data_IF_423786510429
#
_entry.id   IF_423786510429
#
_cell.length_a   1.000
_cell.length_b   1.000
_cell.length_c   1.000
_cell.angle_alpha   90.00
_cell.angle_beta   90.00
_cell.angle_gamma   90.00
#
_symmetry.space_group_name_H-M   'P 1'
#
loop_
_entity.id
_entity.type
_entity.pdbx_description
1 polymer ?
#
# COMPACT_ATOMS: atom_id res chain seq x y z
N UNK A 1 -0.07 -21.58 -6.41
CA UNK A 1 1.14 -21.43 -5.98
C UNK A 1 0.74 -20.40 -4.70
N UNK A 2 1.35 -20.78 -3.58
CA UNK A 2 1.39 -19.64 -2.77
C UNK A 2 1.88 -18.21 -3.52
N UNK A 3 1.74 -17.13 -3.60
CA UNK A 3 2.09 -16.23 -4.16
C UNK A 3 3.12 -15.84 -3.27
N UNK A 4 4.10 -15.42 -3.07
CA UNK A 4 5.41 -14.91 -2.53
C UNK A 4 5.63 -13.39 -2.53
N UNK A 5 5.05 -12.41 -1.63
CA UNK A 5 4.77 -10.95 -2.07
C UNK A 5 6.19 -10.72 -0.95
N UNK A 6 6.63 -9.77 -1.70
CA UNK A 6 8.28 -9.09 -1.47
C UNK A 6 7.92 -7.36 -1.31
N UNK A 7 7.82 -7.20 -0.45
CA UNK A 7 8.03 -5.52 -0.09
C UNK A 7 8.95 -4.55 -0.66
N UNK A 8 8.28 -4.19 -1.28
CA UNK A 8 9.07 -2.67 -3.05
C UNK A 8 9.49 -1.59 -2.12
N UNK A 9 8.13 -0.55 -2.07
CA UNK A 9 8.28 0.46 -0.95
C UNK A 9 7.33 1.21 -0.68
N UNK A 10 7.65 2.00 -0.02
CA UNK A 10 6.14 3.09 0.59
C UNK A 10 5.90 4.13 -0.96
N UNK A 11 4.55 4.16 -1.05
CA UNK A 11 4.19 5.18 -2.08
C UNK A 11 3.39 5.92 -0.92
N UNK A 12 3.72 7.33 -0.63
CA UNK A 12 3.63 8.89 0.08
C UNK A 12 1.96 9.45 -1.05
N UNK A 13 1.00 9.02 -0.14
CA UNK A 13 -0.01 9.82 -0.72
C UNK A 13 0.01 11.07 -1.29
N UNK A 14 -0.13 11.82 -2.45
CA UNK A 14 -0.73 12.90 -3.03
C UNK A 14 -1.87 12.99 -3.41
N UNK A 15 -2.10 14.36 -3.42
CA UNK A 15 -3.25 14.79 -3.33
C UNK A 15 -3.87 14.79 -4.84
N UNK A 16 -5.09 13.71 -4.43
CA UNK A 16 -5.75 13.38 -5.87
C UNK A 16 -5.35 11.85 -6.61
N UNK A 17 -4.14 11.42 -5.73
CA UNK A 17 -3.95 10.30 -5.74
C UNK A 17 -4.64 8.86 -4.71
N UNK A 18 -4.12 7.70 -4.77
CA UNK A 18 -4.20 6.78 -3.64
C UNK A 18 -3.70 6.52 -2.68
N UNK A 19 -4.47 6.74 -1.48
CA UNK A 19 -3.63 6.75 0.00
C UNK A 19 -2.21 6.21 -0.01
N UNK A 20 -1.85 6.56 0.88
CA UNK A 20 -0.51 6.41 1.55
C UNK A 20 -0.22 4.11 1.70
N UNK A 21 0.14 3.65 0.88
CA UNK A 21 0.39 2.34 0.74
C UNK A 21 1.46 2.13 0.90
N UNK A 22 2.08 0.58 1.30
CA UNK A 22 2.81 0.00 1.23
C UNK A 22 2.78 -1.16 -0.18
N UNK A 23 3.93 -0.68 -1.08
CA UNK A 23 4.08 -1.62 -2.44
C UNK A 23 4.79 -3.09 -2.05
N UNK A 24 4.06 -3.70 -2.34
CA UNK A 24 4.78 -5.69 -1.88
C UNK A 24 4.30 -5.90 -3.52
N UNK A 25 5.19 -6.57 -4.23
CA UNK A 25 5.21 -7.52 -5.62
C UNK A 25 5.57 -9.09 -5.86
N UNK A 26 4.53 -9.46 -5.92
CA UNK A 26 4.64 -10.91 -5.91
C UNK A 26 6.34 -11.44 -6.95
N UNK A 27 6.59 -12.51 -6.54
CA UNK A 27 8.08 -13.31 -7.05
C UNK A 27 7.13 -13.81 -8.56
N UNK A 28 6.46 -14.45 -8.48
CA UNK A 28 5.92 -15.31 -9.46
C UNK A 28 4.74 -14.77 -10.38
N UNK A 29 3.80 -13.88 -9.57
CA UNK A 29 2.91 -13.07 -10.63
C UNK A 29 3.09 -11.42 -11.05
N UNK A 30 3.08 -10.79 -12.31
CA UNK A 30 2.91 -9.58 -12.15
C UNK A 30 1.81 -8.44 -11.55
N UNK A 31 1.90 -8.92 -10.25
CA UNK A 31 0.58 -8.56 -9.52
C UNK A 31 0.87 -7.80 -8.18
N UNK A 32 0.63 -6.34 -7.42
CA UNK A 32 1.18 -6.11 -6.41
C UNK A 32 0.29 -6.15 -5.49
N UNK A 33 0.72 -6.29 -4.53
CA UNK A 33 -0.40 -6.09 -3.14
C UNK A 33 -0.38 -4.28 -2.66
N UNK A 34 -1.19 -3.80 -2.34
CA UNK A 34 -0.92 -2.75 -1.96
C UNK A 34 -1.58 -2.84 -0.47
N UNK A 35 -1.11 -2.50 0.93
CA UNK A 35 -1.10 -2.79 2.25
C UNK A 35 -1.48 -1.22 2.29
N UNK A 36 -2.93 -0.74 3.31
CA UNK A 36 -2.92 0.44 3.60
C UNK A 36 -2.72 0.58 5.07
N UNK A 37 -2.53 1.61 6.08
CA UNK A 37 -2.61 2.20 7.44
C UNK A 37 -3.34 1.13 8.44
N UNK A 38 -4.36 0.47 8.16
CA UNK A 38 -5.04 -0.08 8.69
C UNK A 38 -5.27 -1.50 8.35
N UNK A 39 -4.15 -1.74 7.40
CA UNK A 39 -3.50 -3.10 7.23
C UNK A 39 -4.56 -3.84 6.40
N UNK A 40 -5.71 -3.17 5.91
CA UNK A 40 -6.46 -3.58 4.50
C UNK A 40 -5.64 -3.26 3.47
N UNK A 41 -5.61 -4.48 2.71
CA UNK A 41 -5.01 -4.42 0.81
C UNK A 41 -5.41 -4.14 0.26
N UNK A 42 -5.20 -3.72 -1.12
CA UNK A 42 -6.00 -4.17 -2.83
C UNK A 42 -4.67 -4.94 -3.61
N UNK A 43 -5.33 -5.61 -4.59
CA UNK A 43 -4.62 -5.95 -5.58
C UNK A 43 -3.92 -4.38 -6.59
N UNK A 44 -3.03 -4.62 -7.73
CA UNK A 44 -2.29 -3.86 -8.39
C UNK A 44 -1.90 -4.71 -9.82
N UNK A 45 -2.11 -3.65 -10.37
CA UNK A 45 -1.10 -4.21 -11.94
C UNK A 45 0.13 -3.07 -11.54
N UNK A 46 1.16 -3.98 -11.36
CA UNK A 46 2.71 -3.50 -11.59
C UNK A 46 2.87 -2.67 -13.11
N UNK A 47 2.96 -1.61 -13.35
CA UNK A 47 3.99 -0.92 -14.34
C UNK A 47 5.35 -1.16 -14.47
N UNK A 48 5.38 -1.71 -15.80
CA UNK A 48 6.92 -1.68 -15.77
C UNK A 48 7.81 -0.95 -15.09
N UNK A 49 7.68 0.34 -15.28
CA UNK A 49 8.02 1.43 -15.17
C UNK A 49 8.65 1.75 -13.35
N UNK A 50 7.37 0.75 -12.41
CA UNK A 50 7.60 1.00 -11.17
C UNK A 50 8.51 -0.24 -10.63
N UNK A 51 8.82 -1.10 -11.33
CA UNK A 51 9.55 -2.31 -11.35
C UNK A 51 11.57 -1.71 -11.41
N UNK A 52 11.59 -0.79 -12.22
CA UNK A 52 13.07 -0.17 -12.43
C UNK A 52 12.91 0.96 -11.85
N UNK A 53 12.23 1.56 -11.03
CA UNK A 53 12.43 2.87 -10.39
C UNK A 53 13.09 2.85 -9.14
N UNK A 54 14.29 3.14 -8.50
CA UNK A 54 14.73 2.88 -7.50
C UNK A 54 14.03 4.27 -6.65
N UNK A 55 13.81 5.58 -6.66
CA UNK A 55 13.49 7.26 -6.12
C UNK A 55 12.23 6.32 -5.50
N UNK A 56 11.78 5.16 -4.65
CA UNK A 56 10.69 5.64 -3.80
C UNK A 56 11.25 5.50 -3.14
N UNK A 57 10.33 6.65 -1.74
CA UNK A 57 10.42 6.57 -0.18
C UNK A 57 10.75 4.96 -0.08
N UNK A 58 11.97 4.73 1.14
CA UNK A 58 11.99 3.38 1.89
C UNK A 58 11.98 3.56 3.33
N UNK A 59 10.10 3.94 3.90
CA UNK A 59 9.85 3.54 4.75
C UNK A 59 9.75 2.07 5.31
N UNK A 60 9.49 2.42 6.50
CA UNK A 60 9.82 0.27 7.10
C UNK A 60 8.87 -0.87 6.38
N UNK A 61 9.27 -1.87 6.88
CA UNK A 61 8.52 -2.84 5.66
C UNK A 61 7.22 -3.14 6.27
N UNK A 62 6.88 -2.98 7.24
CA UNK A 62 5.80 -3.07 8.16
C UNK A 62 4.93 -1.82 8.88
N UNK A 63 3.33 -1.70 9.12
CA UNK A 63 3.12 -0.47 9.47
C UNK A 63 3.14 -0.70 10.94
N UNK A 64 3.70 -1.54 11.67
CA UNK A 64 3.51 -1.57 12.78
C UNK A 64 5.15 -1.47 13.59
N UNK A 65 6.03 -1.22 12.27
CA UNK A 65 7.70 -0.07 12.75
C UNK A 65 7.46 1.02 12.76
N UNK A 66 6.60 1.65 12.09
CA UNK A 66 5.95 2.91 11.83
C UNK A 66 6.02 3.52 12.80
N UNK A 67 6.12 4.88 13.56
CA UNK A 67 5.97 5.92 14.54
C UNK A 67 4.41 5.98 14.55
N UNK A 68 4.00 5.59 15.58
CA UNK A 68 2.46 5.75 16.19
C UNK A 68 1.98 7.44 15.68
N UNK A 69 2.73 8.21 15.63
CA UNK A 69 1.76 9.51 15.59
C UNK A 69 1.53 10.06 13.87
N UNK A 70 2.64 9.10 12.69
CA UNK A 70 2.74 9.04 11.62
C UNK A 70 1.55 7.87 11.09
N UNK A 71 1.35 6.47 11.60
CA UNK A 71 0.19 5.76 11.40
C UNK A 71 -1.31 6.13 11.28
N UNK A 72 -1.37 7.13 12.80
CA UNK A 72 -2.69 7.66 13.29
C UNK A 72 -2.90 8.55 12.17
N UNK A 73 -2.28 9.33 11.48
CA UNK A 73 -2.67 10.37 10.34
C UNK A 73 -2.68 9.90 9.20
N UNK A 74 -2.18 8.39 8.87
CA UNK A 74 -2.42 7.80 7.72
C UNK A 74 -3.69 7.04 8.07
N UNK A 75 -3.86 6.24 9.01
CA UNK A 75 -4.90 5.81 9.02
C UNK A 75 -6.46 6.71 9.00
N UNK A 76 -6.18 8.43 9.55
CA UNK A 76 -7.56 9.24 9.64
C UNK A 76 -7.53 10.10 7.71
N UNK A 77 -6.31 9.67 7.06
CA UNK A 77 -5.94 10.14 5.40
C UNK A 77 -6.69 9.30 4.83
N UNK A 78 -6.76 7.83 4.96
CA UNK A 78 -7.45 7.01 4.90
C UNK A 78 -9.15 6.90 4.54
N UNK A 79 -9.39 6.96 6.27
CA UNK A 79 -11.10 7.03 6.18
C UNK A 79 -11.21 8.29 5.50
N UNK A 80 -10.68 9.43 5.54
CA UNK A 80 -11.73 10.87 4.46
C UNK A 80 -11.29 10.55 3.11
N UNK A 81 -10.44 9.05 2.39
CA UNK A 81 -10.65 9.14 1.29
C UNK A 81 -11.91 8.48 0.92
N UNK A 82 -11.58 7.13 0.95
CA UNK A 82 -12.98 5.83 1.41
C UNK A 82 -14.11 6.69 1.55
N UNK A 83 -14.16 7.61 2.49
CA UNK A 83 -15.57 8.63 2.31
C UNK A 83 -15.90 9.19 1.08
N UNK A 84 -15.12 9.86 0.63
CA UNK A 84 -14.82 10.61 -0.87
C UNK A 84 -14.74 9.57 -2.29
N UNK A 85 -14.09 8.69 -1.75
CA UNK A 85 -14.33 7.37 -2.99
C UNK A 85 -15.12 6.47 -2.99
N UNK A 86 -16.55 6.19 -2.66
CA UNK A 86 -17.34 5.17 -2.44
C UNK A 86 -16.75 3.89 -3.18
N UNK A 87 -16.11 3.53 -4.35
CA UNK A 87 -15.68 2.66 -5.15
C UNK A 87 -14.97 2.36 -4.68
N UNK A 88 -13.97 2.75 -3.85
CA UNK A 88 -12.48 2.18 -3.18
C UNK A 88 -12.60 1.33 -2.64
N UNK A 89 -12.75 -0.10 -2.47
CA UNK A 89 -12.59 -1.11 -1.87
C UNK A 89 -11.69 -1.60 -1.87
N UNK A 90 -11.38 -1.91 -0.08
CA UNK A 90 -10.05 -2.85 0.43
C UNK A 90 -10.83 -4.45 1.08
N UNK A 91 -9.81 -5.38 0.83
CA UNK A 91 -9.68 -6.47 1.38
C UNK A 91 -9.44 -6.64 2.79
N UNK A 92 -9.66 -7.22 3.55
CA UNK A 92 -8.97 -7.44 5.02
C UNK A 92 -8.46 -8.83 5.16
N UNK A 93 -7.52 -8.97 5.55
CA UNK A 93 -6.62 -10.38 6.32
C UNK A 93 -7.36 -11.11 6.52
N UNK A 94 -8.86 -12.04 6.42
CA UNK A 94 -9.26 -13.02 7.13
C UNK A 94 -7.77 -13.50 7.81
N UNK A 95 -8.06 -13.41 9.17
CA UNK A 95 -7.00 -14.06 10.17
C UNK A 95 -7.70 -15.25 10.36
#
# INVERSE_FOLDING_TARGET
>A
MKDTYRYLYTRISIFGFLPTHKVFVSNTSKKSKLIFADNTFMYGLISDWALNNSDFGSDKVTWLEEPKSYLENEIKKLGLYRSSHPEFITESEIQ
#
